data_IF_893369359974
#
_entry.id   IF_893369359974
#
_cell.length_a   1.000
_cell.length_b   1.000
_cell.length_c   1.000
_cell.angle_alpha   90.00
_cell.angle_beta   90.00
_cell.angle_gamma   90.00
#
_symmetry.space_group_name_H-M   'P 1'
#
loop_
_entity.id
_entity.type
_entity.pdbx_description
1 polymer ?
#
# COMPACT_ATOMS: atom_id res chain seq x y z
N UNK A 1 19.24 16.37 -10.93
CA UNK A 1 18.03 15.72 -11.34
C UNK A 1 17.23 15.93 -10.45
N UNK A 2 15.91 16.77 -10.01
CA UNK A 2 14.98 17.21 -9.36
C UNK A 2 13.88 15.61 -9.33
N UNK A 3 14.63 14.72 -8.22
CA UNK A 3 13.80 14.23 -7.33
C UNK A 3 12.87 15.03 -6.48
N UNK A 4 11.41 14.90 -7.44
CA UNK A 4 10.42 15.45 -6.98
C UNK A 4 10.13 14.21 -5.63
N UNK A 5 10.47 14.28 -5.04
CA UNK A 5 10.19 13.70 -3.63
C UNK A 5 8.37 13.72 -3.36
N UNK A 6 7.57 13.05 -4.03
CA UNK A 6 6.45 12.95 -3.95
C UNK A 6 5.77 13.47 -3.12
N UNK A 7 5.62 14.72 -2.27
CA UNK A 7 4.81 14.93 -1.15
C UNK A 7 3.13 13.89 -1.84
N UNK A 8 3.48 12.53 -1.56
CA UNK A 8 2.23 12.05 -1.06
C UNK A 8 1.67 12.30 0.05
N UNK A 9 0.84 13.26 0.07
CA UNK A 9 0.13 14.09 0.97
C UNK A 9 -0.11 12.11 1.98
N UNK A 10 0.17 12.09 3.13
CA UNK A 10 0.47 11.03 3.83
C UNK A 10 -1.29 11.00 4.18
N UNK A 11 -2.49 10.49 3.27
CA UNK A 11 -3.47 10.09 3.69
C UNK A 11 -3.70 9.34 4.84
N UNK A 12 -3.65 9.59 5.85
CA UNK A 12 -3.75 8.42 6.74
C UNK A 12 -5.39 8.36 7.35
N UNK A 13 -5.55 7.40 7.24
CA UNK A 13 -7.19 6.85 7.48
C UNK A 13 -6.64 5.96 8.57
N UNK A 14 -8.23 6.07 8.99
CA UNK A 14 -8.38 5.34 10.08
C UNK A 14 -9.10 3.76 9.86
N UNK A 15 -8.89 2.75 10.79
CA UNK A 15 -10.11 1.87 10.83
C UNK A 15 -11.64 1.85 10.97
N UNK A 16 -11.75 1.19 10.31
CA UNK A 16 -14.11 1.65 9.73
C UNK A 16 -13.99 3.02 9.47
N UNK A 17 -13.26 3.44 8.23
CA UNK A 17 -14.09 4.42 7.42
C UNK A 17 -13.74 3.91 5.88
N UNK A 18 -14.66 4.56 5.29
CA UNK A 18 -15.13 4.41 4.10
C UNK A 18 -13.54 4.53 2.84
N UNK A 19 -13.24 3.19 2.33
CA UNK A 19 -12.09 3.62 1.05
C UNK A 19 -12.52 4.70 0.23
N UNK A 20 -12.15 5.93 0.34
CA UNK A 20 -12.19 6.74 -0.89
C UNK A 20 -11.61 6.21 -2.31
N UNK A 21 -10.60 5.88 -2.01
CA UNK A 21 -9.77 5.69 -2.83
C UNK A 21 -8.66 3.97 -2.97
N UNK A 22 -9.28 3.23 -4.25
CA UNK A 22 -8.79 1.76 -4.41
C UNK A 22 -7.09 2.12 -4.66
N UNK A 23 -6.42 1.21 -3.95
CA UNK A 23 -4.62 0.81 -4.38
C UNK A 23 -4.05 0.38 -3.13
N UNK A 24 -2.94 0.51 -2.84
CA UNK A 24 -2.47 0.11 -1.31
C UNK A 24 -2.38 1.06 -0.03
N UNK A 25 -2.48 0.31 0.63
CA UNK A 25 -2.14 1.33 1.75
C UNK A 25 -1.72 0.46 2.81
N UNK A 26 -0.71 1.12 3.70
CA UNK A 26 0.51 0.31 4.43
C UNK A 26 0.09 0.78 5.89
N UNK A 27 -0.22 0.13 6.87
CA UNK A 27 -0.26 0.25 7.88
C UNK A 27 0.63 0.70 9.21
N UNK A 28 0.28 1.01 10.33
CA UNK A 28 1.07 1.63 11.00
C UNK A 28 2.36 0.71 11.41
N UNK A 29 2.25 -0.30 11.51
CA UNK A 29 2.50 -1.93 11.73
C UNK A 29 3.62 -2.40 10.63
N UNK A 30 3.45 -1.95 9.64
CA UNK A 30 3.88 -2.04 7.90
C UNK A 30 3.79 -3.51 7.54
N UNK A 31 2.20 -3.78 7.67
CA UNK A 31 1.08 -4.64 6.83
C UNK A 31 0.96 -3.65 5.58
N UNK A 32 1.16 -4.50 4.28
CA UNK A 32 0.64 -3.77 2.91
C UNK A 32 -1.01 -4.40 2.66
N UNK A 33 -1.62 -3.93 2.31
CA UNK A 33 -2.94 -4.17 2.11
C UNK A 33 -4.11 -3.72 1.16
N UNK A 34 -4.33 -4.02 -0.24
CA UNK A 34 -4.67 -3.83 -1.16
C UNK A 34 -6.56 -3.38 -0.77
N UNK A 35 -6.77 -2.12 -0.91
CA UNK A 35 -8.23 -1.53 -0.44
C UNK A 35 -9.10 -1.04 -1.94
N UNK A 36 -10.08 -1.32 -1.74
CA UNK A 36 -10.97 -0.90 -3.17
C UNK A 36 -11.93 0.24 -2.97
N UNK A 37 -12.47 1.53 -3.61
CA UNK A 37 -12.87 2.54 -2.96
C UNK A 37 -14.42 1.63 -2.64
N UNK A 38 -15.23 2.32 -2.10
CA UNK A 38 -16.18 2.01 -0.98
C UNK A 38 -16.43 0.97 -0.24
N UNK A 39 -14.86 0.16 -0.01
CA UNK A 39 -14.92 -0.60 0.82
C UNK A 39 -14.67 0.06 2.62
N UNK A 40 -14.85 -0.75 3.47
CA UNK A 40 -13.89 -0.54 5.01
C UNK A 40 -12.82 -0.15 5.25
N UNK A 41 -11.79 0.14 5.50
CA UNK A 41 -10.24 -0.18 6.28
C UNK A 41 -11.17 -1.06 7.06
N UNK A 42 -10.08 -2.48 7.39
CA UNK A 42 -10.33 -3.41 8.00
C UNK A 42 -9.46 -2.94 9.29
N UNK A 43 -9.76 -3.88 10.60
CA UNK A 43 -9.30 -3.76 11.72
C UNK A 43 -7.80 -4.66 11.33
N UNK A 44 -6.54 -4.38 12.14
CA UNK A 44 -5.27 -4.98 11.99
C UNK A 44 -5.71 -5.98 12.59
N UNK A 45 -5.89 -7.44 12.34
CA UNK A 45 -5.81 -8.48 12.75
C UNK A 45 -5.26 -9.47 13.90
N UNK A 46 -4.08 -8.64 14.56
CA UNK A 46 -3.25 -8.84 15.90
C UNK A 46 -3.88 -8.02 16.45
N UNK A 47 -3.78 -6.62 16.08
CA UNK A 47 -3.77 -5.03 17.27
C UNK A 47 -5.00 -4.19 16.75
N UNK A 48 -6.18 -4.84 16.23
CA UNK A 48 -7.08 -4.11 15.96
C UNK A 48 -6.89 -2.68 15.28
N UNK A 49 -7.67 -1.81 15.82
CA UNK A 49 -7.61 -0.39 15.41
C UNK A 49 -6.54 0.20 14.75
N UNK A 50 -6.00 0.52 13.62
CA UNK A 50 -5.04 0.98 13.02
C UNK A 50 -5.57 1.89 12.03
N UNK A 51 -4.39 2.60 11.86
CA UNK A 51 -4.04 3.22 10.81
C UNK A 51 -3.32 3.32 9.17
N UNK A 52 -4.03 3.45 8.36
CA UNK A 52 -3.48 2.88 7.15
C UNK A 52 -3.58 4.32 6.41
N UNK A 53 -2.04 4.26 5.71
CA UNK A 53 -1.62 5.28 4.82
C UNK A 53 -1.90 4.84 3.42
N UNK A 54 -2.11 5.89 2.60
CA UNK A 54 -1.97 5.61 1.46
C UNK A 54 -0.76 5.64 0.56
N UNK A 55 -0.49 4.32 0.17
CA UNK A 55 0.73 4.19 -0.71
C UNK A 55 0.86 4.21 -1.77
N UNK A 56 -0.76 4.45 -2.15
CA UNK A 56 -0.52 4.15 -4.10
C UNK A 56 -0.85 3.49 -5.07
N UNK A 57 -1.57 3.41 -6.26
CA UNK A 57 -2.04 2.61 -6.87
C UNK A 57 -0.54 1.94 -7.70
N UNK A 58 0.74 2.41 -7.43
CA UNK A 58 1.92 1.88 -8.04
C UNK A 58 2.80 1.65 -7.25
N UNK A 59 2.52 1.30 -6.26
CA UNK A 59 2.97 0.38 -5.40
C UNK A 59 2.16 -1.33 -5.25
N UNK A 60 1.16 -1.29 -5.63
CA UNK A 60 0.22 -2.16 -5.79
C UNK A 60 0.91 -3.18 -7.43
N UNK A 61 1.25 -2.58 -8.17
CA UNK A 61 2.20 -2.83 -9.26
C UNK A 61 3.57 -3.58 -9.24
N UNK A 62 3.71 -2.99 -8.04
CA UNK A 62 5.62 -3.20 -6.86
C UNK A 62 5.12 -4.82 -6.47
N UNK A 63 4.26 -4.91 -5.65
CA UNK A 63 3.65 -6.24 -5.10
C UNK A 63 3.15 -7.31 -5.92
N UNK A 64 2.82 -6.88 -7.04
CA UNK A 64 2.56 -7.98 -8.07
C UNK A 64 3.53 -8.72 -8.76
N UNK A 65 4.65 -7.98 -8.89
CA UNK A 65 5.90 -8.17 -9.60
C UNK A 65 6.29 -9.60 -9.17
N UNK A 66 6.23 -10.49 -8.90
CA UNK A 66 7.40 -11.47 -8.46
C UNK A 66 8.33 -11.18 -9.36
N UNK A 67 9.38 -10.83 -8.69
CA UNK A 67 10.69 -10.49 -9.03
C UNK A 67 11.39 -12.27 -9.32
N UNK A 68 10.82 -12.38 -10.61
CA UNK A 68 11.51 -13.53 -11.82
C UNK A 68 12.88 -12.97 -12.02
N UNK A 69 13.69 -13.63 -11.24
CA UNK A 69 15.11 -13.39 -10.70
C UNK A 69 15.92 -14.25 -12.22
N UNK A 70 15.79 -13.04 -13.19
CA UNK A 70 16.88 -13.34 -14.37
C UNK A 70 17.96 -12.94 -13.96
N UNK A 71 18.88 -13.71 -13.16
CA UNK A 71 19.96 -14.63 -13.10
C UNK A 71 19.87 -15.30 -14.41
N UNK A 72 20.01 -14.74 -15.60
CA UNK A 72 20.41 -15.83 -16.94
C UNK A 72 21.93 -15.84 -17.07
N UNK A 73 23.06 -16.64 -16.09
CA UNK A 73 24.03 -16.63 -16.39
C UNK A 73 24.20 -17.90 -17.86
N UNK A 74 25.06 -17.70 -18.49
CA UNK A 74 25.18 -18.68 -19.45
C UNK A 74 25.22 -18.20 -21.09
N UNK A 75 26.47 -18.46 -21.75
CA UNK A 75 27.51 -18.99 -21.94
C UNK A 75 28.41 -18.09 -22.10
#
# INVERSE_FOLDING_TARGET
MKEQRHQKTKRRFKTGQWVEYEGLYTDDWGGDLVLMQGDLFPLHPQMGETHWTYAGQSALHFMNSPKINGHHIGY
#
